data_IF_851009013723
#
_entry.id   IF_851009013723
#
_cell.length_a   1.000
_cell.length_b   1.000
_cell.length_c   1.000
_cell.angle_alpha   90.00
_cell.angle_beta   90.00
_cell.angle_gamma   90.00
#
_symmetry.space_group_name_H-M   'P 1'
#
loop_
_entity.id
_entity.type
_entity.pdbx_description
1 polymer ?
#
# COMPACT_ATOMS: atom_id res chain seq x y z
N UNK A 1 9.82 -2.39 13.04
CA UNK A 1 11.08 -1.12 12.84
C UNK A 1 10.36 -0.35 12.37
N UNK A 2 11.34 1.38 12.50
CA UNK A 2 10.92 2.67 12.36
C UNK A 2 11.22 3.20 11.49
N UNK A 3 11.07 3.60 10.66
CA UNK A 3 12.09 4.43 9.69
C UNK A 3 12.41 6.03 10.14
N UNK A 4 13.39 6.36 9.11
CA UNK A 4 13.96 7.67 10.09
C UNK A 4 12.85 8.56 10.43
N UNK A 5 11.59 9.37 9.31
CA UNK A 5 10.88 10.37 9.29
C UNK A 5 9.98 9.84 11.12
N UNK A 6 9.19 8.72 10.88
CA UNK A 6 8.85 8.47 11.93
C UNK A 6 10.01 8.60 13.50
N UNK A 7 10.75 8.41 13.17
CA UNK A 7 12.00 8.61 14.00
C UNK A 7 12.30 9.84 14.69
N UNK A 8 11.97 10.77 13.97
CA UNK A 8 12.24 12.31 14.40
C UNK A 8 10.83 12.35 15.39
N UNK A 9 9.57 12.20 14.34
CA UNK A 9 8.34 12.06 15.51
C UNK A 9 8.29 11.23 16.87
N UNK A 10 8.79 10.31 16.98
CA UNK A 10 8.32 9.30 17.41
C UNK A 10 9.72 9.39 19.18
N UNK A 11 9.03 9.57 20.08
CA UNK A 11 9.71 9.90 21.36
C UNK A 11 10.26 8.17 21.72
N UNK A 12 11.75 7.98 21.93
CA UNK A 12 12.06 7.16 22.47
C UNK A 12 11.02 5.99 23.51
N UNK A 13 11.10 6.72 24.74
CA UNK A 13 9.80 6.43 25.42
C UNK A 13 8.60 5.52 24.96
N UNK A 14 7.98 5.79 23.67
CA UNK A 14 7.10 5.42 23.16
C UNK A 14 7.33 3.70 22.92
N UNK A 15 8.25 3.30 22.72
CA UNK A 15 8.92 2.06 22.88
C UNK A 15 9.33 0.92 24.22
N UNK A 16 9.28 1.35 25.26
CA UNK A 16 9.16 0.45 26.48
C UNK A 16 8.45 0.09 26.90
N UNK A 17 7.39 0.07 26.61
CA UNK A 17 6.32 -1.20 27.09
C UNK A 17 6.48 -2.32 26.37
N UNK A 18 7.48 -2.24 24.86
CA UNK A 18 7.71 -3.37 24.32
C UNK A 18 9.09 -3.48 24.38
N UNK A 19 9.93 -2.93 24.89
CA UNK A 19 11.07 -3.67 24.59
C UNK A 19 11.27 -3.79 26.43
N UNK A 20 10.58 -3.77 27.65
CA UNK A 20 10.29 -4.31 28.93
C UNK A 20 9.68 -5.81 28.64
N UNK A 21 8.46 -5.84 27.84
CA UNK A 21 7.79 -7.69 27.48
C UNK A 21 8.52 -8.32 26.44
N UNK A 22 10.20 -8.12 26.52
CA UNK A 22 11.41 -8.84 25.64
C UNK A 22 10.93 -8.24 24.49
N UNK A 23 10.71 -7.35 23.99
CA UNK A 23 9.92 -6.99 22.24
C UNK A 23 11.58 -6.42 21.52
N UNK A 24 11.80 -6.56 20.40
CA UNK A 24 12.95 -5.66 19.72
C UNK A 24 12.28 -4.69 18.95
N UNK A 25 13.08 -3.70 19.00
CA UNK A 25 12.77 -2.50 18.44
C UNK A 25 14.29 -2.03 17.73
N UNK A 26 14.19 -1.72 15.90
CA UNK A 26 14.89 -1.22 15.29
C UNK A 26 14.76 0.17 14.86
N UNK A 27 15.42 0.92 15.41
CA UNK A 27 15.31 2.46 14.23
C UNK A 27 16.87 2.31 13.39
N UNK A 28 15.98 2.65 12.15
CA UNK A 28 16.07 2.86 10.72
C UNK A 28 16.89 4.09 10.86
N UNK A 29 18.34 4.06 10.61
CA UNK A 29 18.74 5.34 10.22
C UNK A 29 19.07 5.41 8.94
N UNK A 30 19.20 6.91 8.12
CA UNK A 30 18.93 6.88 6.85
C UNK A 30 20.03 6.75 6.31
N UNK A 31 20.63 5.58 5.19
CA UNK A 31 21.78 5.06 4.70
C UNK A 31 22.44 6.63 3.58
N UNK A 32 21.22 7.24 3.17
CA UNK A 32 21.25 8.31 2.62
C UNK A 32 20.12 9.21 2.78
N UNK A 33 19.80 10.67 2.71
CA UNK A 33 18.70 11.58 3.12
C UNK A 33 17.26 10.91 2.14
N UNK A 34 17.80 10.05 1.26
CA UNK A 34 16.54 10.03 0.05
C UNK A 34 15.77 8.79 0.34
N UNK A 35 15.97 7.69 1.17
CA UNK A 35 15.53 6.81 0.54
C UNK A 35 14.93 6.61 1.99
N UNK A 36 13.44 5.92 2.22
CA UNK A 36 12.58 5.35 3.03
C UNK A 36 11.86 3.90 3.12
N UNK A 37 12.34 3.43 4.33
CA UNK A 37 11.19 2.09 4.19
C UNK A 37 9.79 2.70 4.68
N UNK A 38 8.95 2.26 3.49
CA UNK A 38 7.30 2.76 3.71
C UNK A 38 6.75 1.10 3.47
N UNK A 39 7.22 0.46 3.69
CA UNK A 39 6.44 -0.98 3.62
C UNK A 39 5.94 -0.69 5.32
N UNK A 40 4.47 -1.17 4.94
CA UNK A 40 3.73 -1.54 6.33
C UNK A 40 3.06 -3.13 6.02
N UNK A 41 4.55 -3.58 6.69
CA UNK A 41 3.99 -5.10 7.11
C UNK A 41 3.62 -5.75 8.49
N UNK A 42 2.47 -6.64 8.45
CA UNK A 42 2.63 -6.82 9.64
C UNK A 42 2.47 -8.41 10.14
N UNK A 43 2.88 -9.38 10.19
CA UNK A 43 3.00 -10.98 10.53
C UNK A 43 2.60 -11.10 12.20
N UNK A 44 1.84 -12.13 11.96
CA UNK A 44 1.75 -12.64 13.36
C UNK A 44 1.32 -14.42 13.34
N UNK A 45 2.69 -15.11 14.65
CA UNK A 45 2.46 -16.32 14.07
C UNK A 45 2.77 -17.07 13.13
N UNK A 46 3.79 -16.72 12.43
CA UNK A 46 3.91 -17.07 10.73
C UNK A 46 2.74 -17.33 10.24
N UNK A 47 1.25 -17.05 10.48
CA UNK A 47 -0.09 -17.74 9.90
C UNK A 47 -0.69 -16.24 9.25
N UNK A 48 -0.44 -15.17 10.03
CA UNK A 48 -1.42 -14.08 9.46
C UNK A 48 -0.50 -13.36 9.26
N UNK A 49 -0.91 -12.37 8.09
CA UNK A 49 0.08 -11.01 8.12
C UNK A 49 -0.62 -9.98 7.30
N UNK A 50 -0.76 -9.24 7.32
CA UNK A 50 -1.52 -7.56 7.11
C UNK A 50 -0.64 -6.63 6.12
N UNK A 51 -1.14 -6.37 5.02
CA UNK A 51 -0.46 -5.30 3.99
C UNK A 51 -1.40 -3.93 3.81
N UNK A 52 -0.80 -3.13 3.20
CA UNK A 52 -1.67 -1.80 3.18
C UNK A 52 -1.21 -0.67 3.28
N UNK A 53 -2.16 0.80 3.60
CA UNK A 53 -1.50 1.74 3.48
C UNK A 53 -1.19 2.52 5.19
N UNK A 54 -2.37 1.72 6.21
CA UNK A 54 -2.07 1.71 7.40
C UNK A 54 -1.05 1.94 8.10
N UNK A 55 -0.77 3.33 8.87
CA UNK A 55 0.70 3.34 9.76
C UNK A 55 0.10 3.42 10.97
N UNK A 56 0.79 2.87 12.37
CA UNK A 56 0.63 2.77 13.84
C UNK A 56 0.41 3.68 14.43
N UNK A 57 -0.65 4.50 14.21
CA UNK A 57 -1.27 5.18 14.88
C UNK A 57 -2.58 5.57 14.93
N UNK A 58 -2.74 6.06 16.10
CA UNK A 58 -4.20 7.08 16.91
C UNK A 58 -5.45 7.62 15.47
N UNK A 59 -4.81 7.87 14.48
CA UNK A 59 -5.67 8.51 13.69
C UNK A 59 -6.46 6.89 12.94
N UNK A 60 -5.35 5.98 12.77
CA UNK A 60 -5.88 5.03 11.92
C UNK A 60 -6.42 3.66 12.74
N UNK A 61 -6.64 3.85 13.69
CA UNK A 61 -7.48 3.13 15.08
C UNK A 61 -8.76 3.62 15.23
N UNK A 62 -9.04 5.06 14.77
CA UNK A 62 -10.48 5.54 15.28
C UNK A 62 -9.81 6.19 16.94
N UNK A 63 -8.87 6.04 17.64
CA UNK A 63 -8.55 6.42 18.64
C UNK A 63 -8.63 8.07 18.99
N UNK A 64 -8.13 8.61 18.11
CA UNK A 64 -8.03 10.32 17.87
C UNK A 64 -9.13 11.16 17.60
N UNK A 65 -9.99 11.93 18.66
CA UNK A 65 -11.02 13.06 18.15
C UNK A 65 -10.75 13.20 16.93
N UNK A 66 -10.76 12.97 15.71
CA UNK A 66 -10.51 13.43 14.72
C UNK A 66 -11.38 13.93 13.68
N UNK A 67 -10.95 15.74 13.78
CA UNK A 67 -12.32 16.37 13.49
C UNK A 67 -12.90 15.74 11.69
N UNK A 68 -11.95 15.45 10.93
CA UNK A 68 -12.15 14.79 9.75
C UNK A 68 -12.25 12.71 9.46
N UNK A 69 -12.95 12.49 8.92
CA UNK A 69 -12.58 10.90 8.67
C UNK A 69 -11.18 10.48 7.85
N UNK A 70 -10.91 9.56 9.00
CA UNK A 70 -9.32 9.01 7.98
C UNK A 70 -10.14 7.67 7.51
N UNK A 71 -9.69 7.84 6.29
CA UNK A 71 -9.88 6.14 5.67
C UNK A 71 -8.36 5.59 4.99
N UNK A 72 -8.27 4.37 5.53
CA UNK A 72 -7.52 3.48 4.50
C UNK A 72 -7.83 2.31 4.71
N UNK A 73 -6.89 1.74 3.73
CA UNK A 73 -7.14 0.12 3.22
C UNK A 73 -5.34 -1.19 3.81
N UNK A 74 -6.25 -1.85 4.34
CA UNK A 74 -5.33 -3.13 4.89
C UNK A 74 -6.10 -4.37 4.57
N UNK A 75 -5.23 -5.53 3.99
CA UNK A 75 -5.60 -6.75 3.52
C UNK A 75 -4.82 -7.60 4.60
N UNK A 76 -6.13 -8.52 4.90
CA UNK A 76 -5.60 -9.79 5.70
C UNK A 76 -5.42 -10.84 5.05
N UNK A 77 -3.92 -11.77 4.88
CA UNK A 77 -3.87 -12.76 4.49
C UNK A 77 -3.47 -13.66 5.30
N UNK A 78 -3.70 -14.72 4.81
CA UNK A 78 -3.59 -16.57 6.10
C UNK A 78 -2.41 -17.34 4.54
N UNK A 79 -1.76 -18.12 5.95
CA UNK A 79 -1.36 -19.48 5.22
C UNK A 79 -0.10 -18.60 4.27
N UNK A 80 0.24 -19.37 3.26
CA UNK A 80 1.35 -19.00 2.19
C UNK A 80 1.92 -17.44 2.40
N UNK A 81 0.82 -16.90 1.95
CA UNK A 81 1.32 -15.01 1.45
C UNK A 81 1.97 -14.73 2.82
N UNK A 82 1.68 -15.29 4.22
CA UNK A 82 2.35 -14.03 5.32
C UNK A 82 3.71 -14.93 5.63
N UNK A 83 4.18 -16.43 5.14
CA UNK A 83 5.61 -16.56 5.23
C UNK A 83 6.12 -15.43 3.90
N UNK A 84 5.76 -15.30 3.27
CA UNK A 84 6.29 -14.51 1.67
C UNK A 84 6.49 -13.25 2.54
N UNK A 85 5.37 -12.37 3.40
CA UNK A 85 5.78 -11.35 3.94
C UNK A 85 6.82 -11.01 4.65
N UNK A 86 6.87 -12.70 5.90
CA UNK A 86 7.78 -12.59 6.66
C UNK A 86 9.05 -12.33 6.13
N UNK A 87 9.34 -12.88 4.92
CA UNK A 87 10.43 -13.12 4.49
C UNK A 87 10.83 -11.75 4.39
N UNK A 88 10.25 -10.88 3.47
CA UNK A 88 10.34 -9.35 3.22
C UNK A 88 10.73 -8.68 4.68
N UNK A 89 10.12 -8.43 5.70
CA UNK A 89 10.42 -8.14 6.97
C UNK A 89 11.42 -8.56 7.30
N UNK A 90 11.92 -9.90 7.81
CA UNK A 90 13.50 -10.17 7.93
C UNK A 90 14.60 -9.98 7.12
N UNK A 91 14.61 -9.81 5.80
CA UNK A 91 15.08 -9.20 4.72
C UNK A 91 15.09 -7.50 5.43
N UNK A 92 14.37 -7.05 5.34
CA UNK A 92 14.62 -5.89 5.84
C UNK A 92 15.02 -5.80 7.27
N UNK A 93 14.38 -6.33 8.06
CA UNK A 93 15.29 -6.30 9.61
C UNK A 93 16.69 -6.64 9.63
N UNK A 94 17.23 -7.71 9.36
CA UNK A 94 18.81 -7.73 8.35
C UNK A 94 19.53 -6.70 8.25
N UNK A 95 18.93 -6.09 7.27
CA UNK A 95 19.82 -5.13 6.31
C UNK A 95 19.72 -4.04 7.52
N UNK A 96 18.54 -3.97 8.28
CA UNK A 96 18.55 -2.72 9.30
C UNK A 96 19.63 -3.40 10.57
N UNK A 97 20.06 -4.35 10.71
CA UNK A 97 20.68 -4.67 12.32
C UNK A 97 22.01 -4.11 11.84
N UNK A 98 21.96 -4.59 10.51
CA UNK A 98 23.55 -4.64 9.50
C UNK A 98 24.18 -3.10 9.75
N UNK A 99 23.49 -2.29 9.46
CA UNK A 99 23.35 -1.05 9.12
C UNK A 99 23.94 -0.69 10.52
N UNK A 100 22.82 -0.90 11.99
CA UNK A 100 23.46 -0.57 13.02
C UNK A 100 24.49 -1.12 13.66
N UNK A 101 25.20 -2.20 13.05
CA UNK A 101 26.68 -2.29 13.82
C UNK A 101 26.36 -3.78 14.88
N UNK A 102 25.31 -4.25 14.97
CA UNK A 102 24.81 -5.14 15.62
C UNK A 102 24.85 -6.36 15.15
N UNK A 103 25.94 -6.85 15.20
CA UNK A 103 26.29 -8.35 14.49
C UNK A 103 25.83 -9.78 15.57
N UNK A 104 26.07 -9.63 16.43
CA UNK A 104 25.51 -10.73 17.56
C UNK A 104 23.92 -11.16 17.34
N UNK A 105 22.91 -10.34 16.87
CA UNK A 105 21.64 -10.29 16.63
C UNK A 105 21.50 -10.61 15.14
N UNK A 106 22.74 -10.69 14.24
CA UNK A 106 22.85 -11.07 12.80
C UNK A 106 22.17 -12.71 12.74
N UNK A 107 23.36 -13.36 13.49
CA UNK A 107 23.39 -15.14 13.58
C UNK A 107 22.29 -15.35 13.94
N UNK A 108 21.16 -15.20 15.04
CA UNK A 108 20.27 -15.59 15.43
C UNK A 108 19.21 -15.91 14.59
N UNK A 109 18.97 -14.37 13.21
CA UNK A 109 18.16 -14.26 12.36
C UNK A 109 17.84 -14.77 11.44
N UNK A 110 19.31 -14.85 10.76
CA UNK A 110 19.86 -15.39 9.61
C UNK A 110 19.05 -17.00 9.67
N UNK A 111 19.21 -18.01 11.07
CA UNK A 111 18.80 -19.12 10.81
C UNK A 111 17.43 -18.98 10.94
N UNK A 112 16.63 -17.91 11.51
CA UNK A 112 14.99 -17.69 11.34
C UNK A 112 14.73 -17.84 9.98
N UNK A 113 15.16 -16.67 9.02
CA UNK A 113 15.16 -16.38 7.99
C UNK A 113 15.45 -17.60 6.89
N UNK A 114 16.50 -18.91 7.26
CA UNK A 114 16.52 -20.02 6.45
C UNK A 114 15.60 -20.95 7.23
N UNK A 115 14.78 -21.11 8.43
CA UNK A 115 13.91 -21.94 8.57
C UNK A 115 12.50 -21.63 8.31
N UNK A 116 12.06 -20.28 7.82
CA UNK A 116 10.78 -20.34 7.50
C UNK A 116 10.60 -19.93 5.89
N UNK A 117 11.85 -20.35 5.01
CA UNK A 117 11.40 -20.32 3.40
C UNK A 117 12.90 -21.55 2.73
N UNK A 118 12.80 -22.85 3.19
CA UNK A 118 13.66 -23.47 2.58
C UNK A 118 13.53 -23.09 0.49
N UNK A 119 14.92 -23.28 0.25
CA UNK A 119 14.62 -22.42 -1.54
C UNK A 119 13.78 -23.87 -2.02
N UNK A 120 12.90 -23.68 -2.15
CA UNK A 120 11.93 -24.46 -2.91
C UNK A 120 11.19 -23.41 -4.07
N UNK A 121 10.93 -23.76 -5.52
CA UNK A 121 10.25 -22.50 -6.16
C UNK A 121 9.02 -22.98 -5.64
N UNK A 122 7.94 -21.50 -5.68
CA UNK A 122 6.57 -21.80 -5.50
C UNK A 122 6.06 -23.38 -6.26
N UNK A 123 5.50 -23.70 -5.99
CA UNK A 123 4.82 -24.89 -6.19
C UNK A 123 3.63 -23.98 -7.80
N UNK A 124 3.72 -24.02 -8.50
CA UNK A 124 2.83 -24.05 -9.43
C UNK A 124 1.46 -24.94 -9.61
N UNK A 125 0.59 -23.88 -8.90
CA UNK A 125 -0.93 -24.91 -8.91
C UNK A 125 -1.71 -25.04 -7.26
N UNK A 126 -2.22 -23.99 -7.20
CA UNK A 126 -3.59 -24.38 -6.19
C UNK A 126 -2.81 -24.35 -4.67
N UNK A 127 -2.08 -23.36 -4.25
CA UNK A 127 -1.76 -22.40 -3.24
C UNK A 127 -2.82 -21.35 -2.31
N UNK A 128 -3.96 -21.81 -2.38
CA UNK A 128 -5.08 -20.96 -1.98
C UNK A 128 -4.74 -19.82 -1.14
N UNK A 129 -4.89 -18.70 -1.10
CA UNK A 129 -4.77 -17.70 -0.35
C UNK A 129 -6.47 -17.28 0.45
N UNK A 130 -6.33 -18.23 1.40
CA UNK A 130 -7.81 -17.84 2.08
C UNK A 130 -7.65 -15.92 2.80
N UNK A 131 -8.98 -16.01 2.10
CA UNK A 131 -9.69 -14.78 3.20
C UNK A 131 -9.26 -13.66 2.73
N UNK A 132 -9.11 -12.49 2.21
CA UNK A 132 -8.92 -11.02 2.24
C UNK A 132 -10.19 -10.49 2.63
N UNK A 133 -9.91 -9.72 4.06
CA UNK A 133 -11.09 -9.36 4.29
C UNK A 133 -10.59 -7.40 4.52
N UNK A 134 -10.92 -6.76 2.96
CA UNK A 134 -10.92 -5.13 3.21
C UNK A 134 -11.74 -4.11 4.17
N UNK A 135 -10.72 -4.38 5.37
CA UNK A 135 -11.12 -3.37 6.69
C UNK A 135 -11.84 -1.82 6.09
N UNK A 136 -13.08 -1.28 6.85
CA UNK A 136 -13.46 -0.29 6.89
C UNK A 136 -12.97 0.31 8.24
N UNK A 137 -13.01 1.25 8.24
CA UNK A 137 -12.32 2.23 9.56
C UNK A 137 -13.11 1.46 10.64
N UNK A 138 -13.62 0.57 11.11
CA UNK A 138 -14.18 -0.22 11.67
C UNK A 138 -14.47 -1.32 11.82
N UNK A 139 -13.16 -1.91 13.23
CA UNK A 139 -12.55 -3.38 12.99
C UNK A 139 -14.05 -3.85 13.52
N UNK A 140 -14.62 -4.62 11.95
CA UNK A 140 -15.69 -6.01 11.93
C UNK A 140 -15.27 -6.68 12.24
N UNK A 141 -14.71 -7.57 13.63
CA UNK A 141 -13.78 -8.60 13.71
C UNK A 141 -15.09 -9.97 13.11
N UNK A 142 -16.55 -9.94 12.98
CA UNK A 142 -17.53 -10.74 12.72
C UNK A 142 -17.13 -11.26 11.72
N UNK A 143 -16.45 -11.40 10.77
CA UNK A 143 -16.26 -12.18 9.23
C UNK A 143 -15.71 -12.97 9.18
N UNK A 144 -15.63 -14.35 9.76
CA UNK A 144 -15.42 -15.94 9.73
C UNK A 144 -15.78 -16.57 8.36
N UNK A 145 -15.35 -16.08 7.30
CA UNK A 145 -15.96 -16.84 6.60
C UNK A 145 -14.50 -17.61 5.65
N UNK A 146 -14.11 -18.95 6.22
CA UNK A 146 -13.00 -19.42 5.07
C UNK A 146 -13.85 -19.18 3.62
N UNK A 147 -12.86 -18.75 2.85
CA UNK A 147 -13.22 -18.34 1.82
C UNK A 147 -12.28 -18.95 0.84
N UNK A 148 -12.40 -19.52 -0.18
CA UNK A 148 -11.74 -20.42 -1.30
C UNK A 148 -10.37 -19.13 -2.00
N UNK A 149 -9.32 -19.77 -1.47
CA UNK A 149 -8.11 -19.32 -2.11
C UNK A 149 -7.83 -18.54 -2.99
N UNK A 150 -7.38 -16.94 -3.37
CA UNK A 150 -7.59 -16.46 -3.98
C UNK A 150 -5.98 -16.57 -4.92
N UNK A 151 -5.37 -16.29 -6.12
CA UNK A 151 -4.03 -16.03 -6.28
C UNK A 151 -3.72 -14.82 -6.37
N UNK A 152 -2.53 -14.11 -6.10
CA UNK A 152 -1.52 -13.17 -5.31
C UNK A 152 -0.50 -12.86 -5.69
N UNK A 153 0.53 -12.44 -5.78
CA UNK A 153 1.71 -11.48 -6.17
C UNK A 153 2.02 -10.25 -4.74
N UNK A 154 3.13 -10.31 -4.55
CA UNK A 154 3.97 -9.19 -3.92
C UNK A 154 5.32 -8.64 -4.70
N UNK A 155 5.01 -7.86 -4.80
CA UNK A 155 5.85 -6.71 -5.50
C UNK A 155 6.71 -6.02 -4.66
N UNK A 156 7.80 -5.46 -4.65
CA UNK A 156 8.57 -5.43 -3.78
C UNK A 156 9.43 -4.30 -4.84
N UNK A 157 9.73 -3.26 -4.21
CA UNK A 157 10.65 -2.13 -4.42
C UNK A 157 11.61 -1.69 -3.43
N UNK A 158 12.42 -0.93 -3.91
CA UNK A 158 13.50 -0.56 -3.14
C UNK A 158 14.86 -0.23 -3.29
N UNK A 159 15.72 -0.25 -2.40
CA UNK A 159 17.07 -0.34 -3.04
C UNK A 159 17.84 -1.12 -3.44
N UNK A 160 17.22 -2.51 -2.42
CA UNK A 160 18.13 -3.99 -2.76
C UNK A 160 17.23 -4.91 -3.47
N UNK A 161 15.67 -3.60 -4.27
CA UNK A 161 15.49 -4.50 -5.39
C UNK A 161 15.75 -4.13 -6.44
N UNK A 162 15.12 -4.54 -7.91
CA UNK A 162 14.87 -3.90 -8.87
C UNK A 162 14.04 -2.86 -8.62
N UNK A 163 14.21 -1.37 -8.71
CA UNK A 163 14.23 0.00 -8.25
C UNK A 163 12.70 0.13 -9.27
N UNK A 164 12.52 -0.63 -10.31
CA UNK A 164 11.43 -0.15 -11.53
C UNK A 164 10.25 -1.23 -11.30
N UNK A 165 10.30 -2.30 -10.64
CA UNK A 165 9.44 -3.64 -10.43
C UNK A 165 7.93 -3.43 -9.64
N UNK A 166 8.09 -1.98 -8.35
CA UNK A 166 6.63 -1.39 -8.58
C UNK A 166 5.95 -0.53 -9.75
N UNK A 167 6.78 0.20 -10.33
CA UNK A 167 6.43 1.11 -11.88
C UNK A 167 5.90 -0.02 -12.88
N UNK A 168 6.75 -0.66 -13.03
CA UNK A 168 6.39 -1.66 -14.01
C UNK A 168 5.07 -2.07 -13.87
N UNK A 169 5.00 -2.92 -12.47
CA UNK A 169 3.83 -3.85 -12.24
C UNK A 169 2.50 -2.95 -12.76
N UNK A 170 2.67 -1.38 -11.74
CA UNK A 170 1.61 -0.42 -12.32
C UNK A 170 1.37 0.01 -13.64
N UNK A 171 2.19 -0.30 -14.34
CA UNK A 171 2.16 0.35 -16.05
C UNK A 171 1.98 -0.85 -16.66
N UNK A 172 1.94 -1.90 -15.78
CA UNK A 172 1.48 -3.37 -16.85
C UNK A 172 -0.19 -3.21 -16.73
N UNK A 173 -0.64 -3.46 -15.38
CA UNK A 173 -1.43 -2.99 -14.11
C UNK A 173 -2.85 -2.72 -15.72
N UNK A 174 -2.22 -0.90 -15.28
CA UNK A 174 -3.22 -0.08 -16.53
C UNK A 174 -2.82 -0.71 -17.76
N UNK A 175 -2.12 -0.51 -18.52
CA UNK A 175 -1.70 -1.56 -19.78
C UNK A 175 -2.79 -2.25 -20.16
N UNK A 176 -3.40 -3.50 -18.85
CA UNK A 176 -4.54 -4.07 -19.19
C UNK A 176 -5.58 -4.20 -19.09
N UNK A 177 -5.73 -2.82 -18.63
CA UNK A 177 -7.30 -2.34 -18.67
C UNK A 177 -7.86 -2.31 -19.74
N UNK A 178 -9.56 -2.59 -20.04
CA UNK A 178 -10.17 -2.65 -21.20
C UNK A 178 -11.08 -1.80 -21.14
N UNK A 179 -11.90 -1.57 -19.44
CA UNK A 179 -13.22 -1.23 -19.11
C UNK A 179 -13.04 -0.37 -17.96
N UNK A 180 -12.24 -0.29 -16.72
CA UNK A 180 -12.19 0.91 -15.82
C UNK A 180 -10.79 0.05 -15.04
N UNK A 181 -10.21 2.01 -14.93
CA UNK A 181 -9.02 2.08 -13.91
C UNK A 181 -9.65 2.34 -13.00
N UNK A 182 -10.01 2.51 -11.23
CA UNK A 182 -10.50 3.06 -10.01
C UNK A 182 -9.13 3.37 -9.17
N UNK A 183 -8.22 4.04 -9.37
CA UNK A 183 -7.15 4.67 -8.17
C UNK A 183 -7.29 5.56 -6.88
N UNK A 184 -7.05 4.28 -5.88
CA UNK A 184 -7.58 5.45 -4.12
C UNK A 184 -5.72 5.84 -4.08
N UNK A 185 -5.28 7.02 -3.48
CA UNK A 185 -4.18 7.94 -3.32
C UNK A 185 -3.93 8.57 -2.50
N UNK A 186 -3.17 9.31 -1.52
CA UNK A 186 -2.66 10.68 -0.87
C UNK A 186 -1.99 11.55 -1.32
N UNK A 187 -1.52 10.89 -2.46
CA UNK A 187 -1.05 11.89 -3.72
C UNK A 187 -0.97 11.71 -4.80
N UNK A 188 -1.76 12.43 -5.93
CA UNK A 188 -1.25 11.90 -7.11
C UNK A 188 -0.26 12.80 -7.96
N UNK A 189 0.93 12.17 -8.04
CA UNK A 189 2.20 13.00 -8.49
C UNK A 189 2.73 12.31 -9.35
N UNK A 190 2.54 11.38 -10.55
CA UNK A 190 2.99 10.72 -11.23
C UNK A 190 4.07 11.21 -11.67
N UNK A 191 4.92 9.66 -12.21
CA UNK A 191 6.11 10.27 -13.51
C UNK A 191 5.55 9.95 -14.87
N UNK A 192 5.99 10.54 -15.73
CA UNK A 192 5.54 10.87 -17.11
C UNK A 192 5.30 9.70 -17.79
N UNK A 193 5.38 8.52 -17.13
CA UNK A 193 5.28 7.07 -17.92
C UNK A 193 4.02 6.51 -17.41
N UNK A 194 3.16 6.91 -16.26
CA UNK A 194 2.45 6.13 -15.36
C UNK A 194 1.39 7.50 -15.61
N UNK A 195 1.42 8.81 -16.23
CA UNK A 195 0.23 10.09 -16.07
C UNK A 195 -0.25 9.50 -17.79
N UNK A 196 1.12 9.28 -18.60
CA UNK A 196 0.95 9.03 -20.08
C UNK A 196 -0.27 7.69 -20.55
N UNK A 197 0.36 6.42 -19.00
CA UNK A 197 -0.49 5.21 -19.27
C UNK A 197 -2.13 5.68 -19.09
N UNK A 198 -2.11 6.57 -18.18
CA UNK A 198 -3.79 6.98 -17.73
C UNK A 198 -4.28 7.55 -18.67
N UNK A 199 -3.21 8.74 -19.55
CA UNK A 199 -4.37 9.54 -20.23
C UNK A 199 -4.47 8.62 -21.72
N UNK A 200 -3.88 7.29 -21.72
CA UNK A 200 -3.33 7.01 -23.04
C UNK A 200 -4.84 6.10 -23.10
N UNK A 201 -5.53 5.07 -21.97
CA UNK A 201 -5.90 4.17 -21.25
C UNK A 201 -8.00 5.10 -21.67
N UNK A 202 -7.62 6.28 -20.51
CA UNK A 202 -8.61 7.12 -20.72
C UNK A 202 -9.08 7.37 -22.55
N UNK A 203 -7.73 7.71 -23.37
CA UNK A 203 -8.38 8.53 -24.84
C UNK A 203 -8.64 7.04 -25.72
N UNK A 204 -8.79 5.92 -25.19
CA UNK A 204 -9.19 4.44 -25.57
C UNK A 204 -10.07 4.22 -25.14
N UNK A 205 -11.10 4.57 -24.36
CA UNK A 205 -12.17 4.73 -23.78
C UNK A 205 -12.74 4.24 -22.77
N UNK A 206 -11.41 3.45 -21.94
CA UNK A 206 -11.24 3.04 -20.64
C UNK A 206 -11.93 4.32 -19.67
N UNK A 207 -12.44 3.59 -18.48
CA UNK A 207 -13.09 4.98 -17.52
C UNK A 207 -11.74 4.87 -16.76
N UNK A 208 -11.32 6.39 -16.24
CA UNK A 208 -10.95 6.11 -15.51
C UNK A 208 -11.51 7.13 -13.94
N UNK A 209 -11.39 6.39 -12.65
CA UNK A 209 -11.66 6.97 -11.78
C UNK A 209 -10.65 6.61 -10.56
N UNK A 210 -10.16 8.89 -9.98
CA UNK A 210 -9.21 8.65 -9.07
C UNK A 210 -10.15 9.58 -8.02
N UNK A 211 -9.74 8.79 -6.91
CA UNK A 211 -10.09 8.85 -5.62
C UNK A 211 -8.88 10.29 -4.78
N UNK A 212 -8.68 11.30 -4.42
CA UNK A 212 -8.06 11.78 -3.77
C UNK A 212 -8.48 12.10 -2.16
N UNK A 213 -7.50 13.12 -1.28
CA UNK A 213 -7.76 13.45 -0.31
C UNK A 213 -8.88 14.66 -0.35
N UNK A 214 -9.68 15.03 0.30
CA UNK A 214 -10.71 16.15 -0.04
C UNK A 214 -10.68 17.42 0.85
N UNK A 215 -9.37 17.13 2.26
CA UNK A 215 -8.65 17.88 2.88
C UNK A 215 -7.52 18.32 2.43
N UNK A 216 -7.05 19.96 3.21
CA UNK A 216 -5.47 19.86 2.90
C UNK A 216 -4.89 19.48 3.71
N UNK A 217 -4.02 18.32 3.26
CA UNK A 217 -3.30 17.23 3.72
C UNK A 217 -1.34 18.30 3.81
N UNK A 218 -1.11 18.58 2.77
CA UNK A 218 -0.05 19.61 2.89
C UNK A 218 -0.08 21.05 2.12
N UNK A 219 0.41 21.88 2.14
CA UNK A 219 0.21 23.22 1.48
C UNK A 219 1.24 23.20 0.28
N UNK A 220 2.10 22.20 -0.13
CA UNK A 220 2.80 21.94 -1.52
C UNK A 220 2.70 20.92 -1.96
N UNK A 221 1.93 19.71 -1.20
CA UNK A 221 1.49 18.94 -2.34
C UNK A 221 0.21 18.77 -2.83
N UNK A 222 -0.75 19.58 -2.40
CA UNK A 222 -2.10 19.43 -2.60
C UNK A 222 -2.57 20.53 -3.77
N UNK A 223 -1.49 21.61 -4.10
CA UNK A 223 -1.80 22.37 -5.70
C UNK A 223 -1.02 21.39 -6.31
N UNK A 224 -0.03 20.39 -6.40
CA UNK A 224 0.68 20.10 -7.54
C UNK A 224 -0.49 18.54 -7.04
N UNK A 225 -0.81 17.46 -6.64
CA UNK A 225 -2.13 16.84 -7.19
C UNK A 225 -2.53 17.38 -8.32
N UNK A 226 -3.28 18.99 -7.30
CA UNK A 226 -4.42 18.97 -7.91
C UNK A 226 -4.07 19.73 -9.73
N UNK A 227 -2.96 19.77 -10.11
CA UNK A 227 -2.43 20.14 -11.49
C UNK A 227 -2.83 18.82 -12.02
N UNK A 228 -1.75 18.31 -11.43
CA UNK A 228 -2.15 16.45 -12.07
C UNK A 228 -3.51 15.92 -12.77
N UNK A 229 -3.92 16.16 -11.22
CA UNK A 229 -5.87 16.35 -11.62
C UNK A 229 -6.45 16.58 -12.64
N UNK A 230 -5.83 17.71 -13.12
CA UNK A 230 -6.41 18.91 -14.38
C UNK A 230 -6.28 18.00 -15.73
N UNK A 231 -4.76 17.37 -15.54
CA UNK A 231 -4.60 17.45 -16.78
C UNK A 231 -5.06 15.66 -17.11
N UNK A 232 -5.76 14.58 -16.19
CA UNK A 232 -6.37 13.67 -16.51
C UNK A 232 -7.75 13.76 -16.68
N UNK A 233 -8.41 15.15 -16.21
CA UNK A 233 -10.30 15.94 -16.54
C UNK A 233 -9.97 16.20 -17.70
N UNK A 234 -9.11 16.89 -18.67
CA UNK A 234 -8.81 17.15 -19.95
C UNK A 234 -9.22 15.63 -20.68
N UNK A 235 -8.71 14.57 -20.63
CA UNK A 235 -8.90 13.32 -21.06
C UNK A 235 -10.05 12.45 -20.43
N UNK A 236 -11.32 13.44 -19.63
CA UNK A 236 -12.45 12.79 -19.13
C UNK A 236 -12.29 11.64 -18.11
N UNK A 237 -11.31 11.75 -17.27
CA UNK A 237 -11.36 11.17 -16.08
C UNK A 237 -12.35 12.02 -15.27
N UNK A 238 -13.00 10.89 -14.24
CA UNK A 238 -13.21 11.17 -12.81
C UNK A 238 -12.58 11.59 -11.85
N UNK A 239 -12.24 12.58 -10.98
CA UNK A 239 -11.77 12.86 -10.23
C UNK A 239 -12.74 12.99 -9.17
N UNK A 240 -12.41 12.52 -8.04
CA UNK A 240 -13.29 12.60 -6.53
C UNK A 240 -12.18 13.13 -5.70
N UNK A 241 -12.84 13.81 -4.81
CA UNK A 241 -12.29 14.55 -3.60
C UNK A 241 -13.35 13.91 -2.40
N UNK A 242 -12.66 12.86 -1.49
CA UNK A 242 -13.01 12.48 -0.26
C UNK A 242 -13.48 13.32 0.81
N UNK A 243 -14.80 13.20 1.49
CA UNK A 243 -15.15 14.05 2.38
C UNK A 243 -14.72 13.71 3.76
N UNK A 244 -13.23 14.06 3.61
CA UNK A 244 -11.86 13.50 4.70
C UNK A 244 -10.76 13.42 4.29
N UNK A 245 -9.62 12.39 4.83
CA UNK A 245 -8.42 12.32 4.33
C UNK A 245 -8.48 10.75 3.92
N UNK A 246 -8.03 10.62 2.91
CA UNK A 246 -8.23 8.99 2.08
C UNK A 246 -6.56 8.64 2.09
N UNK A 247 -5.79 7.87 2.72
CA UNK A 247 -4.78 7.23 2.74
C UNK A 247 -4.38 5.52 2.27
N UNK A 248 -5.21 5.35 1.82
CA UNK A 248 -5.52 4.21 1.02
C UNK A 248 -4.14 4.42 -0.35
N UNK A 249 -3.93 2.96 -0.60
CA UNK A 249 -3.10 3.18 -1.78
C UNK A 249 -3.43 1.97 -2.62
N UNK A 250 -4.40 2.10 -3.43
CA UNK A 250 -5.30 1.29 -4.13
C UNK A 250 -5.43 1.15 -5.76
N UNK A 251 -5.36 0.35 -6.56
CA UNK A 251 -5.59 0.14 -7.81
C UNK A 251 -6.53 -1.11 -7.99
N UNK A 252 -7.97 -0.80 -9.40
CA UNK A 252 -8.65 -1.60 -9.47
C UNK A 252 -8.69 -1.35 -11.11
N UNK A 253 -8.19 -3.11 -11.14
CA UNK A 253 -8.66 -2.84 -13.11
C UNK A 253 -10.00 -3.85 -13.18
N UNK A 254 -10.89 -3.36 -14.35
CA UNK A 254 -11.44 -4.07 -14.76
C UNK A 254 -12.53 -4.89 -13.58
N UNK A 255 -12.62 -4.76 -12.00
CA UNK A 255 -13.24 -5.63 -11.52
C UNK A 255 -12.32 -6.84 -11.15
N UNK A 256 -11.77 -7.23 -12.17
CA UNK A 256 -10.73 -8.12 -12.11
C UNK A 256 -9.97 -8.33 -11.69
N UNK A 257 -8.83 -7.34 -11.37
CA UNK A 257 -7.69 -7.26 -10.86
C UNK A 257 -7.36 -5.95 -9.50
N UNK A 258 -6.80 -6.52 -8.35
CA UNK A 258 -6.91 -5.02 -7.52
C UNK A 258 -5.20 -5.38 -6.90
N UNK A 259 -4.85 -4.29 -7.01
CA UNK A 259 -3.42 -3.58 -5.78
C UNK A 259 -3.59 -3.33 -5.28
N UNK A 260 -3.45 -3.58 -3.97
CA UNK A 260 -3.70 -2.73 -2.79
C UNK A 260 -1.97 -3.04 -1.76
N UNK A 261 -1.50 -2.05 -1.40
CA UNK A 261 -0.07 -1.59 -0.45
C UNK A 261 0.24 -0.54 -0.07
N UNK A 262 1.43 -0.13 0.11
CA UNK A 262 2.17 0.89 0.56
C UNK A 262 2.49 2.26 -0.40
N UNK A 263 2.13 2.16 -1.69
CA UNK A 263 3.00 2.68 -2.68
C UNK A 263 1.54 3.91 -3.08
N UNK A 264 2.29 4.78 -2.74
CA UNK A 264 1.40 6.55 -3.32
C UNK A 264 1.61 6.03 -4.95
N UNK A 265 0.52 6.70 -5.69
CA UNK A 265 1.05 7.10 -6.72
C UNK A 265 1.70 8.33 -7.40
N UNK A 266 2.66 8.89 -6.83
CA UNK A 266 3.81 9.77 -6.67
C UNK A 266 5.09 9.13 -6.85
N UNK A 267 6.07 9.78 -7.98
CA UNK A 267 7.32 9.66 -8.02
C UNK A 267 8.17 8.99 -7.19
N UNK A 268 8.05 9.03 -6.03
CA UNK A 268 8.97 8.64 -4.83
C UNK A 268 8.42 7.01 -4.54
N UNK A 269 7.58 7.15 -4.22
CA UNK A 269 6.92 6.13 -4.00
C UNK A 269 7.39 4.87 -5.19
N UNK A 270 6.83 5.30 -6.59
CA UNK A 270 7.57 4.13 -7.78
C UNK A 270 8.70 4.24 -8.04
N UNK A 271 9.71 5.17 -7.72
CA UNK A 271 11.34 4.39 -7.80
C UNK A 271 12.08 5.00 -7.16
N UNK A 272 11.61 4.96 -5.88
CA UNK A 272 13.25 5.68 -4.01
C UNK A 272 12.72 4.75 -3.43
N UNK A 273 11.25 4.83 -2.88
CA UNK A 273 11.09 4.15 -1.24
C UNK A 273 11.10 3.01 -1.32
N UNK A 274 11.59 1.88 -0.09
CA UNK A 274 10.84 0.75 -0.10
C UNK A 274 9.86 0.37 -0.34
N UNK A 275 8.99 -0.40 -0.93
CA UNK A 275 7.17 -0.19 -0.75
C UNK A 275 7.17 -1.44 -1.02
N UNK A 276 6.12 -1.82 -0.90
CA UNK A 276 5.12 -3.16 -0.74
C UNK A 276 4.04 -3.19 -1.22
N UNK A 277 3.31 -3.93 -2.25
CA UNK A 277 2.17 -4.19 -3.02
C UNK A 277 1.63 -5.33 -2.94
N UNK A 278 0.46 -6.15 -2.81
CA UNK A 278 -0.07 -7.35 -3.20
C UNK A 278 -1.25 -7.39 -4.43
N UNK A 279 -0.98 -7.69 -5.48
CA UNK A 279 -2.00 -7.76 -6.77
C UNK A 279 -2.65 -9.07 -6.65
N UNK A 280 -3.86 -9.01 -6.40
CA UNK A 280 -4.64 -10.06 -6.41
C UNK A 280 -5.81 -10.14 -7.12
N UNK A 281 -5.63 -11.31 -7.67
CA UNK A 281 -6.15 -12.29 -9.24
C UNK A 281 -7.79 -12.52 -8.43
N UNK A 282 -8.04 -12.80 -7.16
CA UNK A 282 -8.82 -13.24 -6.60
C UNK A 282 -10.21 -12.60 -6.29
N UNK A 283 -10.98 -13.50 -7.42
CA UNK A 283 -12.70 -13.04 -7.43
C UNK A 283 -13.51 -11.91 -6.47
N UNK A 284 -13.82 -13.07 -5.46
CA UNK A 284 -14.04 -12.83 -4.11
C UNK A 284 -13.55 -11.36 -3.45
N UNK A 285 -12.15 -10.95 -3.13
CA UNK A 285 -11.98 -9.83 -2.78
C UNK A 285 -12.26 -8.44 -3.74
N UNK A 286 -11.35 -8.90 -5.30
CA UNK A 286 -11.75 -7.85 -6.29
C UNK A 286 -12.94 -7.51 -5.96
N UNK A 287 -13.99 -8.23 -6.27
CA UNK A 287 -15.23 -7.85 -5.63
C UNK A 287 -15.71 -6.71 -5.19
N UNK A 288 -15.79 -7.77 -3.45
CA UNK A 288 -15.68 -6.40 -2.39
C UNK A 288 -15.28 -5.74 -2.63
N UNK A 289 -13.79 -5.41 -2.85
CA UNK A 289 -13.15 -4.24 -2.46
C UNK A 289 -14.32 -2.88 -3.78
N UNK A 290 -14.19 -3.85 -4.74
CA UNK A 290 -14.80 -2.86 -5.81
C UNK A 290 -16.41 -2.48 -5.50
N UNK A 291 -16.96 -2.89 -4.47
CA UNK A 291 -18.05 -2.92 -3.89
C UNK A 291 -18.17 -1.99 -2.88
N UNK A 292 -17.13 -2.05 -2.38
CA UNK A 292 -16.59 -0.97 -1.28
C UNK A 292 -16.59 0.67 -1.64
N UNK A 293 -15.55 0.55 -2.84
CA UNK A 293 -15.52 1.68 -3.77
C UNK A 293 -16.58 2.33 -4.42
N UNK A 294 -17.53 1.66 -4.61
CA UNK A 294 -18.87 2.39 -5.41
C UNK A 294 -19.66 2.32 -3.90
N UNK A 295 -19.97 1.96 -2.47
CA UNK A 295 -20.86 1.92 -2.12
C UNK A 295 -20.36 3.43 -1.23
N UNK A 296 -19.21 4.05 -1.20
CA UNK A 296 -18.73 5.31 -0.80
C UNK A 296 -18.83 7.05 -1.57
N UNK A 297 -19.31 7.03 -2.51
CA UNK A 297 -19.46 7.99 -3.14
C UNK A 297 -20.24 8.99 -2.82
N UNK A 298 -21.25 8.53 -2.02
CA UNK A 298 -22.15 9.60 -1.19
C UNK A 298 -22.04 10.75 -0.28
N UNK A 299 -20.07 10.47 0.05
CA UNK A 299 -18.78 11.17 0.37
C UNK A 299 -18.27 12.17 -0.50
N UNK A 300 -18.77 11.89 -1.88
CA UNK A 300 -17.45 12.50 -2.71
C UNK A 300 -18.31 14.17 -3.27
N UNK A 301 -17.14 14.71 -3.78
CA UNK A 301 -17.45 16.26 -4.43
C UNK A 301 -16.72 16.12 -5.93
N UNK A 302 -17.46 15.84 -6.85
CA UNK A 302 -16.67 15.75 -8.21
C UNK A 302 -15.60 16.56 -8.10
N UNK A 303 -14.57 16.82 -8.72
CA UNK A 303 -13.89 17.78 -9.69
C UNK A 303 -14.25 17.94 -11.10
N UNK A 304 -14.57 18.70 -11.09
CA UNK A 304 -15.42 19.07 -12.92
C UNK A 304 -13.65 20.20 -13.10
N UNK A 305 -13.01 20.41 -14.35
CA UNK A 305 -12.83 21.06 -15.10
C UNK A 305 -13.36 22.15 -15.43
N UNK A 306 -12.92 23.08 -14.56
CA UNK A 306 -13.63 24.67 -15.17
C UNK A 306 -13.25 24.74 -16.59
N UNK A 307 -13.43 24.24 -17.35
CA UNK A 307 -13.09 25.01 -19.10
C UNK A 307 -12.20 26.72 -18.63
N UNK A 308 -11.18 26.74 -18.51
CA UNK A 308 -10.49 27.91 -18.62
C UNK A 308 -10.36 28.72 -20.32
N UNK A 309 -11.11 28.92 -20.45
CA UNK A 309 -11.19 29.58 -21.65
C UNK A 309 -9.73 30.98 -21.45
#
# INVERSE_FOLDING_TARGET
MCDFIANLSTPRKMFDPLTHAGGQVIRVKPYLTHYRSHRKIVVIDHEISYIGGMNIGKQYANMAKVKNPWRDTQVRLEGVCSLVLEKYFLTDWLCSVKRSGRSDAVSRLNVMAQTVLPDQPCPSGDAAASGAAAGSNTPDFSGTAAQSGGLCQFIVGGVDNDREAVKMCYLSMMRSARRKIRIQTPYFIPDASVLDALKTAAASGVEIELMIPGIKASFFLDPVTTWYCGQLLEYGAKVYKYNGYIHAKTMVIDEELCCIGSVNMDMRSLMVDDEVCGVFYSNGLVQRYSALFGKRHRRLRALYARAAF
#
